data_IF_273559549588
#
_entry.id   IF_273559549588
#
_cell.length_a   1.000
_cell.length_b   1.000
_cell.length_c   1.000
_cell.angle_alpha   90.00
_cell.angle_beta   90.00
_cell.angle_gamma   90.00
#
_symmetry.space_group_name_H-M   'P 1'
#
loop_
_entity.id
_entity.type
_entity.pdbx_description
1 polymer ?
#
# COMPACT_ATOMS: atom_id res chain seq x y z
N UNK A 1 21.04 -49.87 -3.17
CA UNK A 1 21.27 -48.90 -2.54
C UNK A 1 20.75 -47.63 -3.54
N UNK A 2 20.89 -47.36 -4.89
CA UNK A 2 20.93 -46.26 -5.65
C UNK A 2 19.41 -45.69 -6.29
N UNK A 3 18.22 -46.43 -4.99
CA UNK A 3 17.02 -45.44 -5.70
C UNK A 3 17.03 -44.74 -4.37
N UNK A 4 16.96 -44.73 -2.87
CA UNK A 4 16.56 -44.34 -2.15
C UNK A 4 17.50 -42.69 -2.23
N UNK A 5 18.66 -42.92 -2.47
CA UNK A 5 19.21 -41.34 -3.27
C UNK A 5 18.54 -40.09 -3.81
N UNK A 6 18.15 -40.85 -5.03
CA UNK A 6 17.14 -40.28 -6.34
C UNK A 6 15.84 -39.25 -5.53
N UNK A 7 15.23 -40.30 -4.63
CA UNK A 7 13.72 -40.25 -3.99
C UNK A 7 13.95 -38.49 -3.11
N UNK A 8 15.33 -38.76 -2.44
CA UNK A 8 15.79 -37.42 -1.20
C UNK A 8 16.03 -36.43 -2.21
N UNK A 9 16.48 -36.31 -3.08
CA UNK A 9 17.10 -35.24 -4.19
C UNK A 9 15.92 -34.50 -4.67
N UNK A 10 14.47 -35.22 -4.66
CA UNK A 10 13.31 -34.43 -5.16
C UNK A 10 12.38 -33.91 -3.66
N UNK A 11 12.84 -33.46 -2.49
CA UNK A 11 12.01 -32.74 -1.25
C UNK A 11 12.54 -31.73 -1.10
N UNK A 12 13.67 -31.39 -2.19
CA UNK A 12 14.34 -29.37 -1.52
C UNK A 12 13.98 -29.29 -2.38
N UNK A 13 13.45 -29.20 -3.53
CA UNK A 13 13.00 -27.61 -4.32
C UNK A 13 12.13 -26.97 -3.77
N UNK A 14 12.69 -26.33 -2.73
CA UNK A 14 12.51 -24.96 -1.84
C UNK A 14 12.57 -24.07 -3.12
N UNK A 15 10.99 -23.60 -3.95
CA UNK A 15 11.23 -22.88 -4.87
C UNK A 15 11.79 -21.17 -3.66
N UNK A 16 12.78 -20.71 -4.37
CA UNK A 16 13.30 -19.39 -3.50
C UNK A 16 12.45 -18.07 -3.75
N UNK A 17 11.47 -18.31 -2.56
CA UNK A 17 10.37 -17.20 -2.65
C UNK A 17 11.09 -15.84 -2.48
N UNK A 18 11.32 -15.16 -3.99
CA UNK A 18 11.93 -13.96 -4.22
C UNK A 18 10.94 -13.11 -2.95
N UNK A 19 10.85 -12.99 -1.81
CA UNK A 19 10.20 -12.19 -1.39
C UNK A 19 10.58 -10.49 -1.33
N UNK A 20 9.57 -9.71 -2.51
CA UNK A 20 9.63 -8.67 -2.39
C UNK A 20 8.77 -8.08 -1.43
N UNK A 21 9.66 -7.05 -0.75
CA UNK A 21 9.46 -6.32 0.81
C UNK A 21 8.93 -4.95 -0.53
N UNK A 22 7.47 -4.77 -0.67
CA UNK A 22 7.25 -3.36 -1.29
C UNK A 22 7.16 -1.99 -0.10
N UNK A 23 7.98 -0.91 -0.93
CA UNK A 23 7.09 0.03 0.35
C UNK A 23 6.36 1.10 -0.16
N UNK A 24 5.09 1.68 0.50
CA UNK A 24 4.24 2.27 -0.06
C UNK A 24 4.21 3.51 0.43
N UNK A 25 3.93 4.74 0.09
CA UNK A 25 4.60 6.08 0.25
C UNK A 25 2.74 6.99 0.09
N UNK A 26 2.26 7.73 0.87
CA UNK A 26 1.14 8.80 0.51
C UNK A 26 1.47 9.25 1.08
N UNK A 27 1.09 10.53 -0.03
CA UNK A 27 1.23 11.82 0.38
C UNK A 27 -0.46 12.70 0.01
N UNK A 28 -0.61 13.62 1.03
CA UNK A 28 -1.48 14.79 0.88
C UNK A 28 -1.61 16.07 1.29
N UNK A 29 -2.56 16.65 1.76
CA UNK A 29 -2.32 18.20 1.59
C UNK A 29 -1.79 18.43 3.65
N UNK A 30 -2.38 17.44 3.97
CA UNK A 30 -2.57 17.79 5.67
C UNK A 30 -3.15 18.74 6.10
N UNK A 31 -3.51 19.51 7.63
CA UNK A 31 -4.18 20.56 7.83
C UNK A 31 -4.26 20.16 8.97
N UNK A 32 -4.70 21.66 10.10
CA UNK A 32 -5.46 21.63 11.42
C UNK A 32 -6.55 20.70 11.08
N UNK A 33 -7.26 19.55 12.07
CA UNK A 33 -8.31 19.34 12.03
C UNK A 33 -9.30 19.94 12.04
N UNK A 34 -9.48 21.21 12.41
CA UNK A 34 -10.73 21.89 12.58
C UNK A 34 -10.94 22.57 11.33
N UNK A 35 -9.92 23.62 11.43
CA UNK A 35 -9.68 24.67 10.47
C UNK A 35 -9.32 23.98 8.94
N UNK A 36 -8.80 22.85 8.85
CA UNK A 36 -8.84 22.26 7.56
C UNK A 36 -9.82 20.88 6.96
N UNK A 37 -10.71 20.84 7.92
CA UNK A 37 -12.18 19.84 7.48
C UNK A 37 -12.30 20.00 6.20
N UNK A 38 -12.18 18.39 6.06
CA UNK A 38 -12.94 18.86 5.00
C UNK A 38 -11.75 18.04 3.49
N UNK A 39 -10.31 18.15 3.79
CA UNK A 39 -9.26 17.92 2.85
C UNK A 39 -8.90 16.46 2.90
N UNK A 40 -8.36 15.58 2.31
CA UNK A 40 -8.06 14.30 2.31
C UNK A 40 -7.05 13.59 3.26
N UNK A 41 -7.22 12.95 3.90
CA UNK A 41 -6.14 12.63 4.75
C UNK A 41 -5.40 11.15 4.49
N UNK A 42 -4.19 11.10 4.57
CA UNK A 42 -3.12 10.25 4.03
C UNK A 42 -3.33 9.01 4.65
N UNK A 43 -3.34 8.81 6.00
CA UNK A 43 -3.85 7.72 6.92
C UNK A 43 -4.98 7.19 5.85
N UNK A 44 -6.19 8.03 6.02
CA UNK A 44 -7.35 7.26 5.29
C UNK A 44 -7.28 6.34 4.01
N UNK A 45 -6.22 7.49 3.11
CA UNK A 45 -5.94 6.59 1.79
C UNK A 45 -5.23 5.36 2.64
N UNK A 46 -4.23 5.34 3.06
CA UNK A 46 -3.90 4.37 3.03
C UNK A 46 -4.21 3.27 4.08
N UNK A 47 -5.20 3.14 4.89
CA UNK A 47 -6.33 2.46 5.55
C UNK A 47 -7.33 1.75 4.23
N UNK A 48 -7.80 2.33 3.57
CA UNK A 48 -8.51 2.04 2.36
C UNK A 48 -7.66 1.06 1.31
N UNK A 49 -6.62 1.58 0.99
CA UNK A 49 -5.53 0.70 0.33
C UNK A 49 -5.28 -0.81 0.80
N UNK A 50 -5.38 -0.87 1.87
CA UNK A 50 -4.92 -2.20 2.50
C UNK A 50 -6.17 -2.71 2.54
N UNK A 51 -7.38 -2.22 2.57
CA UNK A 51 -8.69 -2.84 2.59
C UNK A 51 -8.88 -3.40 0.59
N UNK A 52 -8.18 -2.77 0.01
CA UNK A 52 -8.10 -3.13 -1.02
C UNK A 52 -6.99 -3.96 -1.40
N UNK A 53 -5.85 -4.21 -1.07
CA UNK A 53 -4.74 -5.48 -0.88
C UNK A 53 -5.59 -6.34 0.02
N UNK A 54 -6.03 -6.26 0.57
CA UNK A 54 -6.38 -7.91 1.19
C UNK A 54 -7.34 -8.87 -0.03
N UNK A 55 -8.12 -8.01 -1.11
CA UNK A 55 -9.18 -8.48 -1.53
C UNK A 55 -8.82 -9.13 -3.04
N UNK A 56 -7.48 -7.75 -3.25
CA UNK A 56 -6.25 -8.21 -4.21
C UNK A 56 -5.41 -9.40 -4.09
N UNK A 57 -4.37 -8.98 -3.28
CA UNK A 57 -3.70 -10.31 -2.83
C UNK A 57 -3.70 -10.68 -1.59
N UNK A 58 -4.74 -11.22 -1.13
CA UNK A 58 -4.63 -12.20 0.21
C UNK A 58 -3.71 -12.58 0.92
N UNK A 59 -3.06 -13.41 0.00
CA UNK A 59 -1.56 -13.52 1.16
C UNK A 59 -0.65 -12.53 0.87
N UNK A 60 -0.49 -11.56 0.69
CA UNK A 60 0.28 -10.45 1.19
C UNK A 60 0.02 -9.61 2.73
N UNK A 61 1.30 -9.45 3.26
CA UNK A 61 0.98 -8.98 4.67
C UNK A 61 1.38 -7.68 5.01
N UNK A 62 0.51 -6.48 5.53
CA UNK A 62 1.03 -5.22 5.52
C UNK A 62 1.70 -5.56 6.76
N UNK A 63 2.59 -4.27 6.98
CA UNK A 63 3.47 -4.16 8.45
C UNK A 63 3.65 -2.63 8.29
N UNK A 64 4.61 -2.33 9.44
CA UNK A 64 4.58 -0.51 9.70
C UNK A 64 3.86 0.27 8.99
N UNK A 65 3.01 0.01 9.32
CA UNK A 65 1.70 1.06 9.46
C UNK A 65 2.04 2.15 9.99
N UNK A 66 2.29 3.49 9.23
CA UNK A 66 2.55 4.76 10.02
C UNK A 66 2.19 5.72 9.32
N UNK A 67 1.85 6.87 10.17
CA UNK A 67 1.72 8.60 9.34
C UNK A 67 0.82 9.30 10.22
N UNK A 68 0.72 10.96 9.78
CA UNK A 68 0.32 11.56 10.79
C UNK A 68 1.29 12.30 11.34
N UNK A 69 1.27 13.58 11.92
CA UNK A 69 2.79 14.17 13.09
C UNK A 69 1.19 14.41 14.48
N UNK A 70 0.37 14.96 14.45
CA UNK A 70 -0.20 14.97 15.95
C UNK A 70 -1.46 14.91 15.99
N UNK A 71 -2.05 14.37 16.93
CA UNK A 71 -3.74 13.58 16.71
C UNK A 71 -4.69 15.38 16.61
N UNK A 72 -4.25 16.41 16.43
CA UNK A 72 -5.16 17.27 16.10
C UNK A 72 -5.11 17.95 14.40
N UNK A 73 -4.11 17.39 13.91
CA UNK A 73 -3.82 17.27 12.33
C UNK A 73 -4.36 16.22 11.44
N UNK A 74 -4.94 16.43 10.45
CA UNK A 74 -5.07 15.46 8.89
C UNK A 74 -3.54 15.21 8.47
N UNK A 75 -3.88 14.04 8.47
CA UNK A 75 -2.26 13.52 8.00
C UNK A 75 -1.98 13.73 6.53
N UNK A 76 -0.92 14.38 6.50
CA UNK A 76 -0.07 15.04 5.59
C UNK A 76 0.50 13.41 4.53
N UNK A 77 0.72 12.82 5.42
CA UNK A 77 1.36 11.08 5.11
C UNK A 77 1.40 10.37 5.70
N UNK A 78 1.30 9.14 5.10
CA UNK A 78 1.26 7.94 5.69
C UNK A 78 2.62 6.72 4.90
N UNK A 79 2.71 6.00 5.24
CA UNK A 79 3.64 4.70 4.41
C UNK A 79 3.30 3.36 5.48
N UNK A 80 3.29 2.08 4.63
CA UNK A 80 3.38 0.97 5.33
C UNK A 80 4.05 0.06 3.81
N UNK A 81 4.43 -1.27 5.06
CA UNK A 81 5.35 -2.30 3.58
C UNK A 81 3.94 -3.13 3.42
N UNK A 82 4.32 -4.06 2.28
CA UNK A 82 3.45 -4.96 2.15
C UNK A 82 4.75 -5.94 1.63
N UNK A 83 4.45 -7.16 2.13
CA UNK A 83 5.27 -7.96 2.18
C UNK A 83 4.76 -9.58 1.45
N UNK A 84 5.11 -9.61 0.33
CA UNK A 84 5.09 -10.56 -0.53
C UNK A 84 5.31 -12.20 -0.41
N UNK A 85 6.28 -12.67 0.38
CA UNK A 85 6.91 -13.93 0.53
C UNK A 85 5.83 -14.95 0.49
N UNK A 86 4.50 -14.87 0.83
CA UNK A 86 3.54 -16.01 0.74
C UNK A 86 2.37 -16.07 -0.30
N UNK A 87 3.15 -15.21 -1.33
CA UNK A 87 2.55 -14.84 -2.33
C UNK A 87 3.42 -16.20 -3.76
N UNK A 88 2.05 -16.71 -4.20
CA UNK A 88 3.12 -17.77 -5.43
C UNK A 88 2.72 -16.86 -6.75
N UNK A 89 2.12 -15.60 -6.73
CA UNK A 89 2.00 -14.90 -7.56
C UNK A 89 3.56 -14.42 -7.99
N UNK A 90 3.73 -14.34 -9.63
CA UNK A 90 5.53 -13.63 -9.87
C UNK A 90 5.44 -12.15 -9.42
N UNK A 91 6.65 -11.76 -9.38
CA UNK A 91 6.75 -10.53 -8.68
C UNK A 91 6.22 -9.17 -9.58
N UNK A 92 6.62 -9.55 -10.66
CA UNK A 92 6.22 -8.19 -11.52
C UNK A 92 5.03 -8.45 -11.66
N UNK A 93 4.04 -9.13 -11.62
CA UNK A 93 2.36 -9.20 -11.07
C UNK A 93 2.09 -8.95 -10.07
N UNK A 94 2.74 -8.92 -8.34
CA UNK A 94 2.54 -8.52 -7.33
C UNK A 94 2.37 -6.82 -7.83
N UNK A 95 3.63 -6.28 -8.32
CA UNK A 95 3.80 -5.15 -8.21
C UNK A 95 2.23 -4.19 -9.44
N UNK A 96 2.19 -4.94 -9.71
CA UNK A 96 1.21 -4.66 -10.77
C UNK A 96 -0.20 -4.63 -10.03
N UNK A 97 -0.57 -5.27 -9.32
CA UNK A 97 -1.61 -5.64 -8.10
C UNK A 97 -1.82 -4.95 -7.08
N UNK A 98 -0.28 -4.90 -6.14
CA UNK A 98 -0.30 -3.61 -5.75
C UNK A 98 -0.36 -2.15 -5.93
N UNK A 99 0.02 -2.08 -7.00
CA UNK A 99 0.12 -0.75 -7.37
C UNK A 99 -1.54 -0.52 -7.53
N UNK A 100 -2.54 -1.37 -8.50
CA UNK A 100 -3.67 -1.55 -8.62
C UNK A 100 -4.44 -0.91 -6.94
N UNK A 101 -4.40 -1.74 -6.34
CA UNK A 101 -4.95 -1.87 -4.79
C UNK A 101 -4.94 -0.74 -3.99
N UNK A 102 -3.55 -0.23 -3.87
CA UNK A 102 -3.47 1.09 -3.45
C UNK A 102 -3.85 2.78 -4.48
N UNK A 103 -3.51 2.53 -5.40
CA UNK A 103 -4.75 3.32 -6.60
C UNK A 103 -5.82 3.33 -6.24
N UNK A 104 -6.54 2.19 -5.93
CA UNK A 104 -8.11 2.27 -5.64
C UNK A 104 -8.21 2.87 -4.35
N UNK A 105 -7.43 2.46 -3.31
CA UNK A 105 -7.93 3.14 -1.85
C UNK A 105 -7.45 4.52 -1.94
N UNK A 106 -6.58 4.81 -2.73
CA UNK A 106 -6.52 6.71 -2.79
C UNK A 106 -7.60 7.20 -3.86
N UNK A 107 -7.92 6.49 -4.56
CA UNK A 107 -9.12 6.95 -5.52
C UNK A 107 -10.29 7.32 -4.46
N UNK A 108 -10.30 6.47 -3.81
CA UNK A 108 -12.02 6.25 -2.97
C UNK A 108 -11.60 7.30 -1.56
N UNK A 109 -10.18 7.71 -1.36
CA UNK A 109 -10.33 8.86 -0.46
C UNK A 109 -10.54 10.33 -0.66
N UNK A 110 -9.83 10.07 -2.18
CA UNK A 110 -10.11 11.54 -3.34
C UNK A 110 -11.86 11.88 -3.59
N UNK A 111 -12.45 10.61 -3.95
CA UNK A 111 -13.78 11.00 -4.18
C UNK A 111 -14.82 11.11 -3.19
N UNK A 112 -14.38 10.52 -2.07
CA UNK A 112 -15.06 10.61 -0.58
C UNK A 112 -15.00 12.29 -0.12
N UNK A 113 -13.76 12.63 -0.30
CA UNK A 113 -13.81 14.42 -0.15
C UNK A 113 -14.21 15.16 -1.46
N UNK A 114 -14.30 14.53 -2.42
CA UNK A 114 -14.81 15.02 -3.82
C UNK A 114 -13.78 16.31 -4.11
N UNK A 115 -12.24 15.50 -3.89
CA UNK A 115 -11.31 16.11 -4.95
C UNK A 115 -11.25 16.21 -6.10
N UNK A 116 -10.87 16.98 -7.16
CA UNK A 116 -10.56 16.92 -8.94
C UNK A 116 -9.43 16.89 -8.49
N UNK A 117 -8.67 16.30 -10.08
CA UNK A 117 -7.55 16.66 -10.19
C UNK A 117 -7.05 18.12 -10.65
N UNK A 118 -6.04 18.65 -10.00
CA UNK A 118 -5.68 20.13 -10.49
C UNK A 118 -6.03 20.90 -9.05
N UNK A 119 -7.10 20.59 -8.22
CA UNK A 119 -7.57 21.11 -6.87
C UNK A 119 -6.14 21.76 -5.79
N UNK A 120 -6.32 22.45 -5.62
CA UNK A 120 -5.06 22.90 -4.63
C UNK A 120 -5.39 23.64 -3.17
N UNK A 121 -4.63 22.59 -2.19
CA UNK A 121 -5.38 23.39 -0.85
C UNK A 121 -3.60 24.25 -0.42
N UNK A 122 -3.76 25.22 -0.61
CA UNK A 122 -2.51 26.05 0.18
C UNK A 122 -1.25 26.03 -0.61
N UNK A 123 -1.77 25.72 -1.95
CA UNK A 123 -0.65 25.79 -2.77
C UNK A 123 -0.36 24.31 -3.59
N UNK A 124 -0.60 23.72 -2.50
CA UNK A 124 -0.14 21.92 -2.66
C UNK A 124 -1.60 21.16 -3.34
N UNK A 125 -1.22 20.29 -3.79
CA UNK A 125 -2.13 19.00 -4.48
C UNK A 125 -2.91 18.95 -3.27
N UNK A 126 -4.41 19.11 -3.86
CA UNK A 126 -5.93 18.62 -2.76
C UNK A 126 -5.73 16.76 -2.67
N UNK A 127 -4.93 16.43 -3.75
CA UNK A 127 -5.43 15.09 -3.90
C UNK A 127 -4.34 14.17 -3.33
N UNK A 128 -4.91 12.87 -2.97
CA UNK A 128 -4.02 12.14 -2.48
C UNK A 128 -2.89 11.80 -3.78
N UNK A 129 -1.66 11.73 -3.26
CA UNK A 129 -0.58 11.12 -4.53
C UNK A 129 0.18 9.91 -3.86
N UNK A 130 0.79 8.52 -4.42
CA UNK A 130 0.93 7.63 -3.64
C UNK A 130 2.41 7.78 -4.66
N UNK A 131 3.32 6.74 -4.15
CA UNK A 131 5.05 5.93 -4.79
C UNK A 131 4.88 4.13 -3.88
N UNK A 132 5.11 3.74 -5.01
CA UNK A 132 5.89 2.87 -4.43
C UNK A 132 7.18 2.12 -5.21
N UNK A 133 8.03 2.26 -3.79
CA UNK A 133 9.08 1.42 -3.96
C UNK A 133 9.49 -0.42 -3.95
#
# INVERSE_FOLDING_TARGET
MNKLLAALVCAFAASAVSAATYEVFITGPGGHSNGSYGNTNAVHAGSRAVLELEKALPCAVVTDFKGGATVNAIAGDAAFKVNTAMCKTPEADNRVLIEKAVKAGVDKENSFRGVKAGDLVRGFPAEIQFKIK
#
